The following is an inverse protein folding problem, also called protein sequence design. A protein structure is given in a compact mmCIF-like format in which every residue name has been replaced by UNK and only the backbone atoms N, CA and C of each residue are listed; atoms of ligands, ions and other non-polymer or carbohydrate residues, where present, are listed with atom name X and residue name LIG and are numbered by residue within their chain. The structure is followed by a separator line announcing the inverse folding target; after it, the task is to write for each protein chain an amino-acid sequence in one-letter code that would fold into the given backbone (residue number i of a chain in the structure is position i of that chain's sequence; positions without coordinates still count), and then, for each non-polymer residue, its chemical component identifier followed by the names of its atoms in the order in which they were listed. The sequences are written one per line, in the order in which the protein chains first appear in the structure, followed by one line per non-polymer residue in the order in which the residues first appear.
data_IF_289076205485
#
_entry.id   IF_289076205485
#
_cell.length_a   1.000
_cell.length_b   1.000
_cell.length_c   1.000
_cell.angle_alpha   90.00
_cell.angle_beta   90.00
_cell.angle_gamma   90.00
#
_symmetry.space_group_name_H-M   'P 1'
#
loop_
_entity.id
_entity.type
_entity.pdbx_description
1 polymer ?
#
# COMPACT_ATOMS: atom_id res chain seq x y z
N UNK A 1 6.50 3.00 8.91
CA UNK A 1 6.30 3.37 7.63
C UNK A 1 7.76 3.86 7.39
N UNK A 2 8.39 2.87 6.29
CA UNK A 2 9.59 3.70 6.04
C UNK A 2 9.38 4.37 4.91
N UNK A 3 9.85 5.22 4.84
CA UNK A 3 10.09 6.85 3.73
C UNK A 3 11.21 6.65 3.25
N UNK A 4 11.88 6.05 2.24
CA UNK A 4 13.44 6.12 2.16
C UNK A 4 13.26 7.03 0.79
N UNK A 5 13.72 8.16 0.36
CA UNK A 5 14.71 8.55 -0.94
C UNK A 5 15.82 8.69 -0.83
N UNK A 6 16.27 7.38 -1.55
CA UNK A 6 17.69 7.63 -1.62
C UNK A 6 18.69 7.91 -2.66
N UNK A 7 18.06 8.26 -3.86
CA UNK A 7 18.19 9.04 -4.94
C UNK A 7 17.82 9.64 -6.04
N UNK A 8 16.11 9.99 -5.56
CA UNK A 8 15.05 10.36 -6.51
C UNK A 8 14.40 11.28 -6.11
N UNK A 9 13.46 12.42 -7.01
CA UNK A 9 12.67 13.48 -6.45
C UNK A 9 11.70 12.51 -5.81
N UNK A 10 11.32 11.27 -6.31
CA UNK A 10 9.92 11.01 -5.27
C UNK A 10 10.31 9.95 -4.56
N UNK A 11 9.32 10.32 -3.30
CA UNK A 11 8.94 9.32 -2.07
C UNK A 11 8.34 7.99 -2.01
N UNK A 12 8.59 6.77 -2.14
CA UNK A 12 7.74 5.72 -1.98
C UNK A 12 8.05 5.50 -0.57
N UNK A 13 6.48 4.50 -0.14
CA UNK A 13 6.16 3.81 1.15
C UNK A 13 5.45 2.57 0.64
N UNK A 14 5.98 1.35 1.42
CA UNK A 14 5.49 0.44 1.21
C UNK A 14 4.82 0.00 2.47
N UNK A 15 3.61 -0.54 2.51
CA UNK A 15 3.14 -1.53 3.98
C UNK A 15 2.78 -2.66 3.19
N UNK A 16 3.24 -4.09 4.23
CA UNK A 16 3.11 -4.94 4.26
C UNK A 16 3.23 -5.42 5.53
N UNK A 17 2.40 -6.61 6.18
CA UNK A 17 0.70 -6.78 5.76
C UNK A 17 -0.24 -5.72 5.60
N UNK A 18 -0.42 -5.03 4.90
CA UNK A 18 -1.70 -3.68 4.83
C UNK A 18 -2.92 -3.96 5.65
N UNK A 19 -3.62 -5.09 5.89
CA UNK A 19 -4.55 -5.42 6.22
C UNK A 19 -3.95 -5.71 7.98
N UNK A 20 -3.01 -5.94 8.27
CA UNK A 20 -2.74 -5.42 9.55
C UNK A 20 -2.41 -4.67 10.26
N UNK A 21 -2.97 -3.52 9.61
CA UNK A 21 -3.12 -1.55 10.25
C UNK A 21 -4.00 -1.42 11.10
N UNK A 22 -3.96 -1.52 12.46
CA UNK A 22 -4.41 -0.79 13.16
C UNK A 22 -5.85 0.21 12.91
N UNK A 23 -6.55 0.91 13.76
CA UNK A 23 -7.43 1.68 12.77
C UNK A 23 -7.11 3.00 12.94
N UNK A 24 -5.64 3.78 13.93
CA UNK A 24 -5.33 4.48 13.88
C UNK A 24 -4.46 5.00 12.77
N UNK A 25 -3.44 3.78 12.48
CA UNK A 25 -2.32 3.54 11.00
C UNK A 25 -3.53 3.90 10.02
N UNK A 26 -4.50 3.48 9.97
CA UNK A 26 -5.46 3.40 9.13
C UNK A 26 -6.36 4.23 8.15
N UNK A 27 -6.76 5.04 9.32
CA UNK A 27 -6.97 6.39 9.32
C UNK A 27 -6.04 7.96 8.99
N UNK A 28 -4.28 7.87 9.67
CA UNK A 28 -3.40 8.56 9.43
C UNK A 28 -3.09 8.19 7.44
N UNK A 29 -3.29 7.22 7.16
CA UNK A 29 -2.80 6.80 5.70
C UNK A 29 -3.96 7.27 5.07
N UNK A 30 -5.19 7.60 5.53
CA UNK A 30 -6.21 7.95 4.52
C UNK A 30 -6.22 9.46 4.30
N UNK A 31 -5.50 10.38 5.33
CA UNK A 31 -5.51 11.36 5.40
C UNK A 31 -4.46 11.83 4.36
N UNK A 32 -3.50 10.42 4.17
CA UNK A 32 -2.19 10.55 2.65
C UNK A 32 -2.65 10.40 1.52
N UNK A 33 -3.66 9.84 1.48
CA UNK A 33 -4.01 8.69 0.70
C UNK A 33 -5.43 10.58 -0.20
N UNK A 34 -6.01 11.63 0.41
CA UNK A 34 -7.02 12.23 0.09
C UNK A 34 -6.34 13.40 -0.45
N UNK A 35 -5.15 13.65 0.23
CA UNK A 35 -4.08 15.07 -0.58
C UNK A 35 -2.48 14.23 -0.35
N UNK A 36 -2.14 13.41 -1.59
CA UNK A 36 -0.73 12.79 -1.71
C UNK A 36 0.01 13.84 -1.80
N UNK A 37 1.00 13.81 -1.15
CA UNK A 37 2.43 15.04 -1.33
C UNK A 37 2.60 14.46 -2.67
N UNK A 38 3.24 15.44 -3.55
CA UNK A 38 4.17 15.35 -4.64
C UNK A 38 5.35 14.71 -4.82
N UNK A 39 4.97 13.94 -6.10
CA UNK A 39 5.44 12.55 -6.43
C UNK A 39 5.89 11.54 -5.22
N UNK A 40 5.05 11.26 -4.82
CA UNK A 40 4.72 9.87 -4.02
C UNK A 40 3.71 8.94 -4.30
N UNK A 41 4.59 7.77 -4.01
CA UNK A 41 3.43 6.33 -4.62
C UNK A 41 3.68 5.48 -3.25
N UNK A 42 2.39 4.92 -3.07
CA UNK A 42 2.21 4.27 -1.66
C UNK A 42 1.61 3.10 -2.25
N UNK A 43 2.42 1.51 -1.92
CA UNK A 43 2.21 0.54 -2.32
C UNK A 43 1.72 -0.15 -0.95
N UNK A 44 -0.03 -0.76 -1.34
CA UNK A 44 0.08 -1.10 0.02
C UNK A 44 -0.31 -3.36 -0.61
N UNK A 45 0.24 -4.15 0.05
CA UNK A 45 0.03 -5.48 -0.23
C UNK A 45 -0.09 -5.78 0.93
N UNK A 46 -1.51 -6.68 0.49
CA UNK A 46 -2.27 -7.43 1.40
C UNK A 46 -2.75 -9.03 0.63
N UNK A 47 -2.58 -9.73 1.22
CA UNK A 47 -3.44 -11.08 0.87
C UNK A 47 -4.61 -11.62 0.00
N UNK A 48 -4.98 -12.01 -1.10
CA UNK A 48 -6.68 -11.82 -1.32
C UNK A 48 -7.42 -12.10 -0.40
N UNK A 49 -7.60 -12.87 0.48
CA UNK A 49 -7.93 -13.35 1.48
C UNK A 49 -8.43 -12.21 2.58
N UNK A 50 -7.29 -11.33 2.69
CA UNK A 50 -8.16 -10.70 3.76
C UNK A 50 -7.84 -8.97 3.26
N UNK A 51 -9.28 -8.30 4.42
CA UNK A 51 -10.40 -6.94 3.32
C UNK A 51 -9.41 -6.09 4.06
N UNK A 52 -9.22 -4.98 3.60
CA UNK A 52 -8.39 -3.68 3.63
C UNK A 52 -10.62 -2.95 4.14
N UNK A 53 -10.16 -1.98 5.35
CA UNK A 53 -11.14 -0.78 5.06
C UNK A 53 -11.89 -0.75 3.84
N UNK A 54 -13.15 -0.89 3.78
CA UNK A 54 -13.65 -0.14 2.79
C UNK A 54 -13.70 1.27 1.98
N UNK A 55 -12.66 2.26 3.07
CA UNK A 55 -12.72 3.70 3.32
C UNK A 55 -11.59 3.57 1.92
N UNK A 56 -10.24 2.56 2.48
CA UNK A 56 -8.90 2.54 1.90
C UNK A 56 -8.96 1.93 0.62
N UNK A 57 -9.96 1.11 0.40
CA UNK A 57 -10.26 0.57 -0.90
C UNK A 57 -10.71 2.10 -1.87
N UNK A 58 -11.28 2.30 -1.69
CA UNK A 58 -12.52 3.28 -2.46
C UNK A 58 -11.06 4.98 -2.71
N UNK A 59 -9.75 4.54 -2.37
CA UNK A 59 -9.14 5.67 -2.35
C UNK A 59 -7.74 5.31 -3.44
N UNK A 60 -7.71 3.72 -3.58
CA UNK A 60 -6.77 3.13 -4.09
C UNK A 60 -7.11 2.18 -5.26
N UNK A 61 -6.32 2.02 -6.20
CA UNK A 61 -5.98 1.13 -7.16
C UNK A 61 -6.01 -0.03 -6.85
N UNK A 62 -6.71 -1.13 -7.35
CA UNK A 62 -6.04 -2.87 -7.43
C UNK A 62 -5.28 -2.66 -7.75
N UNK A 63 -4.05 -3.93 -8.28
CA UNK A 63 -3.60 -4.49 -9.18
C UNK A 63 -3.27 -5.53 -8.44
N UNK A 64 -3.87 -6.84 -9.21
CA UNK A 64 -3.84 -8.06 -8.57
C UNK A 64 -2.42 -8.81 -9.08
N UNK A 65 -1.62 -8.90 -9.04
CA UNK A 65 -0.51 -9.70 -9.09
C UNK A 65 -0.74 -11.29 -9.02
N UNK A 66 -0.99 -11.64 -10.32
CA UNK A 66 -1.05 -12.82 -10.82
C UNK A 66 0.80 -13.49 -10.84
N UNK A 67 1.12 -14.29 -10.05
CA UNK A 67 2.14 -14.98 -9.68
C UNK A 67 1.89 -15.89 -10.44
N UNK A 68 2.95 -16.18 -11.67
CA UNK A 68 3.61 -17.84 -12.55
C UNK A 68 4.16 -18.70 -11.33
N UNK A 69 3.47 -19.16 -10.60
CA UNK A 69 4.19 -20.42 -9.67
C UNK A 69 4.73 -21.29 -10.52
N UNK A 70 6.10 -20.69 -10.95
CA UNK A 70 7.07 -21.72 -11.56
C UNK A 70 7.09 -22.64 -10.35
N UNK A 71 6.47 -24.06 -10.25
CA UNK A 71 6.96 -25.04 -9.52
C UNK A 71 8.68 -25.20 -9.54
N UNK A 72 9.31 -25.36 -8.69
CA UNK A 72 10.83 -25.54 -8.54
C UNK A 72 10.62 -27.03 -7.96
N UNK A 73 10.61 -28.10 -8.93
CA UNK A 73 10.94 -28.95 -8.87
C UNK A 73 11.83 -29.10 -8.00
#
# INVERSE_FOLDING_TARGET
MLLTSLKGKGKVAVINPAHAMNRAAANSLLKILEEPPQNTLIILISEPNNNLPKTIISRVKFLKLIGQLEKKH
#
